data_IF_343269408578
#
_entry.id   IF_343269408578
#
_cell.length_a   1.000
_cell.length_b   1.000
_cell.length_c   1.000
_cell.angle_alpha   90.00
_cell.angle_beta   90.00
_cell.angle_gamma   90.00
#
_symmetry.space_group_name_H-M   'P 1'
#
loop_
_entity.id
_entity.type
_entity.pdbx_description
1 polymer ?
#
# COMPACT_ATOMS: atom_id res chain seq x y z
N UNK A 1 -26.15 4.74 -7.50
CA UNK A 1 -25.06 4.12 -6.65
C UNK A 1 -24.04 3.72 -7.73
N UNK A 2 -23.07 3.45 -7.88
CA UNK A 2 -21.56 2.93 -9.17
C UNK A 2 -21.78 1.79 -8.51
N UNK A 3 -21.11 1.31 -9.80
CA UNK A 3 -21.02 -0.30 -9.89
C UNK A 3 -20.43 -1.03 -8.85
N UNK A 4 -20.27 -2.03 -8.19
CA UNK A 4 -19.57 -2.52 -7.13
C UNK A 4 -17.89 -2.23 -7.61
N UNK A 5 -17.63 -2.58 -8.81
CA UNK A 5 -16.54 -2.74 -9.52
C UNK A 5 -15.52 -1.53 -9.57
N UNK A 6 -15.91 -0.70 -10.10
CA UNK A 6 -16.25 0.91 -10.86
C UNK A 6 -15.49 1.80 -8.89
N UNK A 7 -16.09 1.26 -7.93
CA UNK A 7 -16.05 1.99 -6.59
C UNK A 7 -14.59 1.52 -6.09
N UNK A 8 -14.32 0.25 -6.46
CA UNK A 8 -12.87 -0.60 -5.87
C UNK A 8 -12.06 -0.14 -6.61
N UNK A 9 -12.51 0.24 -7.98
CA UNK A 9 -11.46 1.05 -9.26
C UNK A 9 -10.90 2.22 -8.67
N UNK A 10 -12.30 3.09 -7.95
CA UNK A 10 -11.92 4.48 -7.78
C UNK A 10 -11.48 4.41 -6.44
N UNK A 11 -11.30 3.70 -5.72
CA UNK A 11 -10.54 3.72 -4.83
C UNK A 11 -9.03 3.32 -4.91
N UNK A 12 -8.76 2.48 -5.52
CA UNK A 12 -7.27 1.80 -6.23
C UNK A 12 -6.78 2.31 -6.94
N UNK A 13 -7.32 2.76 -8.35
CA UNK A 13 -6.63 3.81 -9.36
C UNK A 13 -6.78 4.82 -9.24
N UNK A 14 -7.55 5.76 -8.27
CA UNK A 14 -7.51 6.81 -8.42
C UNK A 14 -7.16 7.31 -7.30
N UNK A 15 -7.11 6.73 -6.63
CA UNK A 15 -6.67 6.91 -4.76
C UNK A 15 -5.26 6.39 -4.73
N UNK A 16 -5.04 4.86 -4.74
CA UNK A 16 -4.17 4.67 -4.24
C UNK A 16 -2.58 4.43 -5.08
N UNK A 17 -2.46 3.78 -6.66
CA UNK A 17 -2.07 4.21 -7.57
C UNK A 17 -1.12 5.56 -7.80
N UNK A 18 -1.86 6.46 -7.45
CA UNK A 18 -1.13 7.97 -7.88
C UNK A 18 -0.33 8.45 -6.49
N UNK A 19 -1.22 7.68 -5.28
CA UNK A 19 -0.56 7.75 -4.07
C UNK A 19 1.01 7.14 -4.13
N UNK A 20 1.09 5.63 -4.20
CA UNK A 20 2.12 4.79 -4.58
C UNK A 20 3.14 5.64 -5.25
N UNK A 21 2.68 6.08 -6.18
CA UNK A 21 3.70 6.88 -7.88
C UNK A 21 4.58 7.86 -6.57
N UNK A 22 3.36 8.80 -6.44
CA UNK A 22 3.95 9.87 -5.26
C UNK A 22 5.00 9.82 -4.41
N UNK A 23 4.71 8.50 -3.80
CA UNK A 23 5.28 8.57 -2.44
C UNK A 23 6.19 7.06 -2.98
N UNK A 24 6.62 6.96 -4.02
CA UNK A 24 8.48 6.50 -4.73
C UNK A 24 8.96 7.39 -4.85
N UNK A 25 8.17 8.53 -5.85
CA UNK A 25 9.20 9.48 -6.31
C UNK A 25 9.70 10.50 -5.26
N UNK A 26 9.02 10.49 -4.25
CA UNK A 26 9.66 11.17 -2.65
C UNK A 26 10.56 10.36 -1.90
N UNK A 27 10.44 9.20 -1.80
CA UNK A 27 11.68 8.44 -1.25
C UNK A 27 12.78 7.96 -1.89
N UNK A 28 12.46 7.38 -3.54
CA UNK A 28 13.48 7.11 -4.57
C UNK A 28 15.11 7.97 -4.01
N UNK A 29 14.58 9.28 -4.24
CA UNK A 29 15.80 10.33 -4.10
C UNK A 29 16.49 10.00 -2.87
N UNK A 30 15.66 9.82 -1.77
CA UNK A 30 16.47 9.87 -0.49
C UNK A 30 17.06 8.21 -0.10
N UNK A 31 16.50 7.40 -0.73
CA UNK A 31 17.39 6.19 -0.85
C UNK A 31 18.26 6.02 -2.00
N UNK A 32 18.57 6.85 -2.59
CA UNK A 32 19.42 6.77 -3.45
C UNK A 32 20.66 7.98 -3.89
N UNK A 33 20.35 9.10 -2.69
CA UNK A 33 20.94 9.93 -2.36
C UNK A 33 21.43 10.69 -3.18
N UNK A 34 20.45 10.88 -4.58
CA UNK A 34 19.97 11.86 -5.53
C UNK A 34 19.43 13.23 -5.72
N UNK A 35 18.90 14.08 -6.51
CA UNK A 35 18.18 15.48 -6.24
C UNK A 35 17.05 15.42 -6.54
N UNK A 36 15.97 16.20 -6.79
CA UNK A 36 14.21 15.83 -7.04
C UNK A 36 14.83 15.37 -8.30
N UNK A 37 13.06 14.68 -8.52
CA UNK A 37 12.63 14.71 -9.54
C UNK A 37 12.07 15.77 -10.64
N UNK A 38 12.70 15.81 -11.77
CA UNK A 38 11.91 16.77 -12.69
C UNK A 38 10.80 17.08 -12.93
N UNK A 39 10.25 18.42 -13.04
CA UNK A 39 8.63 18.63 -13.27
C UNK A 39 8.00 17.82 -14.49
N UNK A 40 8.88 17.18 -15.24
CA UNK A 40 7.46 16.66 -16.43
C UNK A 40 7.29 15.35 -15.45
N UNK A 41 8.70 14.35 -15.29
CA UNK A 41 8.15 13.17 -14.26
C UNK A 41 7.36 13.27 -12.76
N UNK A 42 7.28 14.62 -12.45
CA UNK A 42 6.59 14.93 -10.82
C UNK A 42 5.01 14.37 -11.58
N UNK A 43 4.55 14.94 -12.83
CA UNK A 43 2.75 14.65 -13.44
C UNK A 43 2.75 13.68 -13.38
N UNK A 44 3.63 12.18 -13.41
CA UNK A 44 3.32 11.04 -13.48
C UNK A 44 2.31 10.72 -12.37
N UNK A 45 1.92 11.44 -11.21
CA UNK A 45 0.84 10.38 -10.25
C UNK A 45 -0.49 11.17 -11.24
N UNK A 46 -0.53 12.44 -11.12
CA UNK A 46 -1.69 12.87 -11.69
C UNK A 46 -1.72 12.41 -13.41
N UNK A 47 -1.11 11.94 -13.72
CA UNK A 47 -1.18 11.60 -15.42
C UNK A 47 -2.16 9.64 -15.21
N UNK A 48 -1.58 9.07 -13.93
CA UNK A 48 -2.29 7.79 -13.38
C UNK A 48 -3.64 7.71 -12.78
N UNK A 49 -3.57 8.57 -11.94
CA UNK A 49 -5.14 9.34 -11.53
C UNK A 49 -6.11 10.14 -12.48
N UNK A 50 -5.83 10.69 -13.37
CA UNK A 50 -6.54 10.64 -14.72
C UNK A 50 -6.84 9.57 -15.70
N UNK A 51 -6.08 8.39 -15.61
CA UNK A 51 -6.24 7.35 -16.22
C UNK A 51 -7.10 6.47 -15.93
N UNK A 52 -7.11 6.80 -14.13
CA UNK A 52 -7.87 5.98 -13.39
C UNK A 52 -9.17 6.23 -13.52
N UNK A 53 -9.74 7.67 -13.79
CA UNK A 53 -10.96 8.24 -14.00
C UNK A 53 -11.40 7.98 -14.74
N UNK A 54 -10.56 7.55 -16.02
CA UNK A 54 -11.27 7.17 -17.27
C UNK A 54 -11.53 5.93 -17.50
N UNK A 55 -10.43 4.60 -16.59
CA UNK A 55 -11.04 3.76 -16.27
C UNK A 55 -12.42 3.19 -15.49
N UNK A 56 -12.53 3.93 -14.60
CA UNK A 56 -13.87 4.15 -13.65
C UNK A 56 -15.27 4.46 -14.46
N UNK A 57 -15.12 5.37 -15.06
CA UNK A 57 -15.78 6.27 -16.30
C UNK A 57 -16.50 5.41 -17.53
N UNK A 58 -15.22 4.33 -17.92
CA UNK A 58 -15.64 2.89 -18.79
C UNK A 58 -16.45 1.94 -17.71
N UNK A 59 -16.00 1.47 -16.74
CA UNK A 59 -16.82 0.78 -15.75
C UNK A 59 -18.05 0.80 -15.35
N UNK A 60 -18.14 2.41 -15.54
CA UNK A 60 -19.81 2.84 -14.77
C UNK A 60 -20.79 3.15 -15.75
N UNK A 61 -20.26 2.84 -17.07
CA UNK A 61 -20.59 2.76 -18.74
C UNK A 61 -20.77 4.27 -19.03
N UNK A 62 -20.07 4.96 -18.83
CA UNK A 62 -20.30 6.46 -18.92
C UNK A 62 -19.18 6.50 -20.43
N UNK A 63 -18.53 5.65 -20.62
CA UNK A 63 -17.50 5.50 -21.53
C UNK A 63 -17.54 4.54 -22.31
N UNK A 64 -17.33 3.92 -23.85
CA UNK A 64 -17.41 2.59 -24.16
C UNK A 64 -16.35 1.75 -23.01
N UNK A 65 -16.80 0.05 -22.68
CA UNK A 65 -15.54 -0.41 -21.64
C UNK A 65 -14.35 -0.94 -22.46
N UNK A 66 -14.59 -1.10 -23.95
CA UNK A 66 -12.85 -1.31 -24.51
C UNK A 66 -11.74 -0.07 -24.42
N UNK A 67 -12.40 1.21 -23.76
CA UNK A 67 -11.10 2.33 -23.11
C UNK A 67 -10.66 1.97 -21.68
N UNK A 68 -11.07 0.95 -20.98
CA UNK A 68 -10.36 0.01 -19.77
C UNK A 68 -8.93 -0.58 -20.03
N UNK A 69 -9.04 -1.14 -21.65
CA UNK A 69 -7.88 -1.51 -22.28
C UNK A 69 -6.77 -0.82 -22.20
N UNK A 70 -7.03 0.22 -23.01
CA UNK A 70 -6.88 1.59 -23.37
C UNK A 70 -5.66 2.03 -21.82
N UNK A 71 -6.95 2.57 -20.84
CA UNK A 71 -6.18 3.32 -19.82
C UNK A 71 -5.37 2.29 -19.20
N UNK A 72 -5.11 1.01 -19.07
CA UNK A 72 -4.51 -0.16 -18.52
C UNK A 72 -3.19 -0.20 -19.30
N UNK A 73 -3.07 0.06 -20.72
CA UNK A 73 -2.24 0.31 -21.43
C UNK A 73 -1.33 1.54 -21.08
N UNK A 74 -1.40 2.53 -21.26
CA UNK A 74 -1.19 3.72 -20.63
C UNK A 74 -0.46 3.72 -19.48
N UNK A 75 -1.41 3.12 -17.79
CA UNK A 75 -0.81 2.82 -16.74
C UNK A 75 0.47 2.19 -16.90
N UNK A 76 0.42 1.45 -18.06
CA UNK A 76 1.88 0.12 -18.21
C UNK A 76 2.87 1.05 -18.52
N UNK A 77 2.56 1.74 -19.31
CA UNK A 77 3.62 3.15 -19.76
C UNK A 77 3.86 3.89 -18.53
N UNK A 78 3.24 4.39 -17.92
CA UNK A 78 3.55 5.14 -16.66
C UNK A 78 4.02 4.33 -15.89
N UNK A 79 3.87 3.04 -15.41
CA UNK A 79 4.85 2.42 -14.53
C UNK A 79 6.05 2.61 -15.24
N UNK A 80 6.35 1.76 -16.71
CA UNK A 80 7.39 1.38 -16.83
C UNK A 80 8.40 3.09 -17.15
N UNK A 81 8.21 3.70 -17.00
CA UNK A 81 8.71 5.19 -16.95
C UNK A 81 9.13 5.23 -15.47
N UNK A 82 8.76 5.15 -14.55
CA UNK A 82 8.57 5.33 -13.12
C UNK A 82 9.61 4.31 -12.76
N UNK A 83 9.54 3.06 -13.41
CA UNK A 83 10.63 2.11 -13.39
C UNK A 83 11.82 2.34 -13.61
N UNK A 84 11.78 2.43 -14.76
CA UNK A 84 13.18 3.20 -15.73
C UNK A 84 13.65 4.18 -15.13
N UNK A 85 13.49 5.56 -14.08
CA UNK A 85 13.58 6.54 -13.68
C UNK A 85 14.59 5.80 -12.48
N UNK A 86 13.78 5.07 -11.63
CA UNK A 86 13.94 4.54 -10.65
C UNK A 86 15.21 3.35 -10.74
N UNK A 87 15.58 3.17 -11.55
CA UNK A 87 16.76 2.14 -12.03
C UNK A 87 17.94 3.26 -12.26
N UNK A 88 17.32 4.03 -13.03
CA UNK A 88 18.89 4.87 -13.28
C UNK A 88 19.12 6.14 -12.37
N UNK A 89 17.89 6.29 -11.04
CA UNK A 89 18.87 6.73 -9.72
C UNK A 89 19.48 5.74 -8.90
N UNK A 90 19.10 4.57 -9.40
CA UNK A 90 20.10 3.66 -8.21
C UNK A 90 21.42 3.56 -8.55
N UNK A 91 21.65 3.07 -10.01
CA UNK A 91 23.06 3.78 -11.05
C UNK A 91 23.24 4.78 -11.02
N UNK A 92 22.77 5.87 -10.70
CA UNK A 92 23.75 7.20 -10.25
C UNK A 92 23.58 7.74 -8.94
N UNK A 93 23.39 6.41 -7.90
CA UNK A 93 23.57 6.23 -6.55
C UNK A 93 25.34 6.98 -5.78
N UNK A 94 25.56 7.80 -5.26
CA UNK A 94 27.13 7.84 -4.75
C UNK A 94 26.99 6.71 -4.01
N UNK A 95 28.06 5.89 -3.84
CA UNK A 95 28.00 4.48 -2.91
C UNK A 95 26.60 3.47 -3.58
N UNK A 96 26.78 2.59 -1.93
CA UNK A 96 25.66 1.90 -2.63
C UNK A 96 24.11 2.13 -1.95
N UNK A 97 23.13 2.16 -3.21
CA UNK A 97 21.74 2.74 -2.25
C UNK A 97 20.98 1.99 -1.83
N UNK A 98 20.32 2.45 -0.85
CA UNK A 98 19.42 1.70 0.47
C UNK A 98 18.77 0.19 -0.33
N UNK A 99 18.46 -0.56 -0.11
CA UNK A 99 18.06 -1.55 -0.41
C UNK A 99 16.21 -1.19 -0.98
N UNK A 100 16.17 -0.58 -0.08
CA UNK A 100 14.60 -0.05 -0.61
C UNK A 100 13.91 0.36 -1.66
N UNK A 101 14.51 0.57 -2.90
CA UNK A 101 14.69 1.27 -4.37
C UNK A 101 14.16 0.03 -4.71
N UNK A 102 14.81 -1.45 -4.44
CA UNK A 102 14.25 -2.46 -5.23
C UNK A 102 12.97 -3.12 -4.82
N UNK A 103 12.27 -2.81 -3.67
CA UNK A 103 11.22 -3.20 -3.45
C UNK A 103 10.24 -2.43 -4.30
N UNK A 104 10.38 -0.49 -4.47
CA UNK A 104 9.66 -0.26 -5.41
C UNK A 104 9.67 -0.45 -6.72
N UNK A 105 11.19 -1.41 -7.15
CA UNK A 105 11.29 -1.85 -8.52
C UNK A 105 10.36 -3.07 -8.77
N UNK A 106 10.13 -3.71 -7.39
CA UNK A 106 9.68 -5.03 -7.80
C UNK A 106 8.26 -4.91 -7.57
N UNK A 107 7.58 -4.03 -6.63
CA UNK A 107 6.70 -3.59 -6.76
C UNK A 107 5.75 -3.03 -8.32
N UNK A 108 6.48 -2.29 -8.88
CA UNK A 108 6.13 -1.89 -10.25
C UNK A 108 5.90 -2.83 -11.29
N UNK A 109 7.21 -3.39 -10.85
CA UNK A 109 6.77 -4.81 -11.93
C UNK A 109 6.07 -5.77 -11.71
N UNK A 110 5.50 -6.12 -10.50
CA UNK A 110 3.92 -6.23 -10.03
C UNK A 110 3.27 -5.90 -11.03
N UNK A 111 2.79 -4.56 -10.62
CA UNK A 111 1.53 -3.45 -11.31
C UNK A 111 1.86 -3.83 -12.90
N UNK A 112 3.00 -3.37 -13.42
CA UNK A 112 3.29 -4.05 -14.83
C UNK A 112 2.63 -5.23 -15.31
N UNK A 113 3.06 -6.54 -14.65
CA UNK A 113 2.49 -7.95 -14.83
C UNK A 113 1.18 -7.87 -14.72
N UNK A 114 0.31 -6.85 -13.56
CA UNK A 114 -1.00 -7.13 -13.55
C UNK A 114 -1.92 -6.46 -14.67
N UNK A 115 -1.34 -5.07 -14.91
CA UNK A 115 -1.74 -4.34 -16.21
C UNK A 115 -1.31 -5.42 -17.52
N UNK A 116 -0.89 -5.94 -17.19
CA UNK A 116 -0.54 -6.64 -18.42
C UNK A 116 -1.49 -7.61 -19.02
N UNK A 117 -1.96 -8.10 -17.79
CA UNK A 117 -3.06 -9.33 -17.57
C UNK A 117 -4.11 -8.64 -18.12
N UNK A 118 -4.77 -6.76 -17.73
CA UNK A 118 -5.86 -6.47 -18.57
C UNK A 118 -5.20 -6.35 -20.01
N UNK A 119 -4.55 -6.08 -20.54
CA UNK A 119 -4.23 -6.00 -21.54
C UNK A 119 -4.47 -7.12 -22.99
N UNK A 120 -4.09 -8.24 -22.08
CA UNK A 120 -4.55 -9.45 -22.65
C UNK A 120 -5.84 -9.73 -22.49
N UNK A 121 -6.79 -9.67 -21.81
CA UNK A 121 -8.00 -9.91 -21.94
C UNK A 121 -8.98 -10.08 -23.04
N UNK A 122 -8.77 -8.91 -23.77
CA UNK A 122 -8.96 -8.77 -25.12
C UNK A 122 -8.65 -9.95 -26.56
N UNK A 123 -7.48 -10.35 -26.20
CA UNK A 123 -6.80 -11.35 -26.99
C UNK A 123 -6.97 -12.81 -26.40
N UNK A 124 -6.86 -12.97 -25.36
CA UNK A 124 -7.39 -14.14 -25.02
C UNK A 124 -8.50 -14.08 -23.61
N UNK A 125 -9.86 -14.16 -24.17
CA UNK A 125 -11.09 -13.95 -23.90
C UNK A 125 -11.66 -15.05 -23.10
N UNK A 126 -10.76 -16.67 -23.12
CA UNK A 126 -10.90 -17.55 -22.76
C UNK A 126 -10.71 -17.73 -21.27
N UNK A 127 -9.04 -17.11 -21.49
CA UNK A 127 -8.46 -16.77 -19.94
C UNK A 127 -9.12 -15.93 -18.48
N UNK A 128 -10.07 -14.97 -19.51
CA UNK A 128 -10.83 -13.53 -18.60
C UNK A 128 -10.70 -13.74 -17.00
N UNK A 129 -11.15 -15.08 -16.64
CA UNK A 129 -11.51 -15.25 -14.78
C UNK A 129 -9.73 -14.81 -14.45
N UNK A 130 -9.01 -15.83 -15.17
CA UNK A 130 -7.45 -16.00 -14.59
C UNK A 130 -6.85 -15.09 -14.52
N UNK A 131 -6.92 -14.15 -15.37
CA UNK A 131 -6.19 -12.73 -15.51
C UNK A 131 -6.87 -11.85 -15.06
N UNK A 132 -8.11 -11.95 -14.79
CA UNK A 132 -8.41 -10.72 -13.31
C UNK A 132 -8.53 -11.08 -12.00
N UNK A 133 -8.23 -12.35 -11.50
CA UNK A 133 -7.81 -13.42 -10.18
C UNK A 133 -6.03 -13.00 -9.90
N UNK A 134 -5.42 -13.13 -11.31
CA UNK A 134 -3.44 -12.12 -11.19
C UNK A 134 -3.62 -10.83 -11.06
N UNK A 135 -4.37 -10.24 -11.73
CA UNK A 135 -4.36 -8.67 -11.48
C UNK A 135 -4.64 -8.41 -9.94
N UNK A 136 -5.70 -8.79 -9.51
CA UNK A 136 -6.54 -8.53 -8.49
C UNK A 136 -5.55 -8.91 -7.59
N UNK A 137 -4.71 -10.08 -6.98
CA UNK A 137 -3.83 -10.30 -6.12
C UNK A 137 -2.34 -9.55 -6.72
N UNK A 138 -2.19 -9.34 -7.45
CA UNK A 138 -0.62 -8.50 -7.78
C UNK A 138 -1.22 -7.09 -7.45
N UNK A 139 -2.35 -6.42 -7.83
CA UNK A 139 -2.10 -5.48 -7.35
C UNK A 139 -2.24 -4.85 -5.64
N UNK A 140 -2.98 -5.85 -4.84
CA UNK A 140 -3.16 -6.33 -3.99
C UNK A 140 -1.76 -6.05 -2.86
N UNK A 141 -1.10 -7.43 -3.20
CA UNK A 141 0.13 -8.47 -2.62
C UNK A 141 1.21 -7.41 -3.40
N UNK A 142 1.51 -7.71 -4.49
CA UNK A 142 2.11 -7.62 -5.35
C UNK A 142 2.63 -6.09 -5.48
N UNK A 143 1.93 -4.94 -5.70
CA UNK A 143 2.22 -3.59 -5.59
C UNK A 143 2.02 -2.82 -4.20
N UNK A 144 0.85 -3.18 -3.78
CA UNK A 144 0.29 -2.48 -3.01
C UNK A 144 1.22 -2.83 -1.74
N UNK A 145 1.19 -4.41 -1.12
CA UNK A 145 2.06 -5.25 -0.74
C UNK A 145 3.52 -5.25 -0.29
N UNK A 146 4.45 -5.20 -1.60
CA UNK A 146 5.45 -4.97 -1.36
C UNK A 146 6.41 -3.46 -1.34
N UNK A 147 4.88 -2.44 -1.99
CA UNK A 147 5.31 -1.08 -1.34
C UNK A 147 5.33 -0.27 -0.18
N UNK A 148 4.25 -1.79 0.69
CA UNK A 148 4.12 -1.18 1.74
C UNK A 148 5.35 -2.25 2.78
N UNK A 149 5.79 -3.03 2.58
CA UNK A 149 6.68 -4.30 3.36
C UNK A 149 8.27 -3.58 2.84
N UNK A 150 8.51 -2.38 1.84
CA UNK A 150 9.56 -1.45 1.20
C UNK A 150 9.69 -0.48 2.11
N UNK A 151 8.37 -0.06 2.78
CA UNK A 151 8.57 1.26 3.53
C UNK A 151 8.37 1.25 4.89
N UNK A 152 7.84 0.09 5.17
CA UNK A 152 7.53 -0.17 6.88
C UNK A 152 8.72 0.04 7.50
N UNK A 153 9.64 -0.91 7.43
CA UNK A 153 11.04 -1.11 8.04
C UNK A 153 11.76 0.16 8.06
N UNK A 154 11.79 1.17 8.17
CA UNK A 154 12.25 2.52 7.78
C UNK A 154 11.20 2.87 8.35
N UNK A 155 10.09 3.26 8.13
CA UNK A 155 8.46 4.35 8.32
C UNK A 155 8.63 4.63 9.47
N UNK A 156 8.67 3.06 10.16
CA UNK A 156 8.03 3.33 11.73
C UNK A 156 9.46 3.12 12.06
N UNK A 157 10.47 2.95 12.14
CA UNK A 157 11.52 3.61 13.54
C UNK A 157 11.52 5.23 12.91
N UNK A 158 11.96 5.54 11.58
CA UNK A 158 11.17 6.87 11.86
C UNK A 158 10.42 7.67 12.07
N UNK A 159 8.91 6.86 12.91
CA UNK A 159 7.82 7.51 13.20
C UNK A 159 7.72 7.85 14.68
N UNK A 160 9.04 6.64 15.29
CA UNK A 160 9.16 6.79 16.91
C UNK A 160 10.73 7.51 17.42
N UNK A 161 11.25 7.95 15.89
CA UNK A 161 12.01 8.70 16.39
C UNK A 161 13.29 8.17 16.35
N UNK A 162 13.73 7.04 16.11
CA UNK A 162 14.39 5.65 16.93
C UNK A 162 15.49 5.15 15.12
N UNK A 163 16.91 4.65 15.85
CA UNK A 163 17.50 4.35 14.46
C UNK A 163 17.18 2.57 14.69
N UNK A 164 17.23 1.63 13.35
CA UNK A 164 16.80 0.66 13.39
C UNK A 164 18.11 -0.17 12.11
N UNK A 165 19.30 -0.25 13.10
CA UNK A 165 20.50 -0.49 11.79
C UNK A 165 19.74 -2.01 10.98
N UNK A 166 19.20 -2.58 11.37
CA UNK A 166 19.15 -4.00 10.79
C UNK A 166 17.84 -3.85 10.14
N UNK A 167 16.97 -2.84 9.83
CA UNK A 167 16.24 -2.49 8.51
C UNK A 167 16.49 -2.40 7.36
N UNK A 168 17.53 -1.74 6.92
CA UNK A 168 18.69 -2.91 5.71
C UNK A 168 19.21 -4.01 5.47
N UNK A 169 19.45 -4.77 6.18
CA UNK A 169 19.72 -5.85 6.59
C UNK A 169 18.07 -6.92 6.22
N UNK A 170 17.51 -6.38 6.90
CA UNK A 170 15.77 -7.32 6.28
C UNK A 170 15.60 -6.96 5.05
N UNK A 171 15.53 -5.92 4.71
CA UNK A 171 15.03 -5.38 3.28
C UNK A 171 16.09 -6.10 2.21
N UNK A 172 17.28 -6.24 2.27
CA UNK A 172 18.45 -7.20 1.26
C UNK A 172 17.35 -8.84 1.00
N UNK A 173 17.54 -9.21 2.55
CA UNK A 173 17.20 -10.39 2.62
C UNK A 173 15.74 -10.78 2.56
N UNK A 174 14.71 -9.92 2.44
CA UNK A 174 13.08 -10.75 2.48
C UNK A 174 12.66 -10.09 0.79
N UNK A 175 13.52 -9.39 0.00
CA UNK A 175 12.79 -9.09 -1.14
C UNK A 175 12.31 -9.74 -1.58
N UNK A 176 12.97 -11.00 -2.37
CA UNK A 176 12.09 -12.33 -3.39
C UNK A 176 11.78 -13.28 -2.38
N UNK A 177 12.25 -13.24 -1.24
CA UNK A 177 11.06 -14.04 -0.36
C UNK A 177 9.14 -13.44 -0.81
N UNK A 178 9.54 -12.60 -0.24
CA UNK A 178 7.88 -11.53 -0.84
C UNK A 178 7.47 -11.35 -1.81
N UNK A 179 8.43 -10.79 -3.16
CA UNK A 179 8.08 -10.85 -3.92
C UNK A 179 7.57 -11.88 -4.81
N UNK A 180 8.60 -13.21 -4.71
CA UNK A 180 8.02 -14.73 -5.09
C UNK A 180 7.38 -15.18 -4.30
N UNK A 181 6.52 -14.44 -2.98
CA UNK A 181 5.60 -14.95 -1.89
C UNK A 181 4.16 -14.77 -2.87
N UNK A 182 4.04 -13.29 -3.17
CA UNK A 182 3.21 -12.30 -4.24
C UNK A 182 2.88 -13.05 -5.83
N UNK A 183 3.66 -13.08 -6.12
CA UNK A 183 3.72 -13.91 -7.72
C UNK A 183 3.09 -15.25 -7.80
N UNK A 184 3.49 -15.94 -6.39
CA UNK A 184 3.35 -17.41 -6.11
C UNK A 184 1.82 -17.50 -6.02
N UNK A 185 1.17 -16.85 -4.86
CA UNK A 185 -0.05 -16.21 -4.41
C UNK A 185 -1.04 -15.99 -5.88
N UNK A 186 -0.74 -15.28 -6.45
CA UNK A 186 -1.47 -14.21 -7.62
C UNK A 186 -1.72 -15.39 -8.82
N UNK A 187 -0.60 -16.19 -9.20
CA UNK A 187 -0.61 -17.31 -10.10
C UNK A 187 -1.71 -18.66 -9.50
N UNK A 188 -1.22 -18.94 -8.28
CA UNK A 188 -1.82 -19.87 -7.82
C UNK A 188 -3.27 -19.93 -7.31
N UNK A 189 -3.92 -18.05 -7.34
CA UNK A 189 -5.22 -17.91 -7.39
C UNK A 189 -5.70 -18.36 -8.20
N UNK A 190 -4.81 -17.72 -9.66
CA UNK A 190 -5.54 -17.89 -11.17
C UNK A 190 -5.21 -19.42 -11.30
N UNK A 191 -4.63 -20.15 -11.33
CA UNK A 191 -4.84 -21.59 -11.59
C UNK A 191 -5.57 -22.49 -10.82
N UNK A 192 -5.25 -23.08 -9.41
CA UNK A 192 -5.97 -24.04 -8.05
C UNK A 192 -5.28 -23.18 -7.06
N UNK A 193 -6.21 -22.74 -6.19
CA UNK A 193 -5.76 -22.61 -4.20
C UNK A 193 -4.64 -23.25 -4.02
N UNK A 194 -4.44 -24.39 -3.75
CA UNK A 194 -3.55 -24.97 -3.18
C UNK A 194 -1.70 -24.56 -3.34
N UNK A 195 -1.73 -23.85 -4.86
CA UNK A 195 -0.68 -23.60 -5.58
C UNK A 195 -0.11 -21.91 -4.80
N UNK A 196 -1.20 -20.98 -4.22
CA UNK A 196 -0.81 -20.37 -4.10
C UNK A 196 -0.65 -20.27 -2.22
N UNK A 197 -0.87 -21.67 -1.79
CA UNK A 197 -0.32 -21.99 0.21
C UNK A 197 0.98 -21.18 0.18
N UNK A 198 1.85 -21.87 -0.58
CA UNK A 198 3.56 -21.64 -0.19
C UNK A 198 3.51 -20.54 -0.02
N UNK A 199 2.82 -19.37 -1.32
CA UNK A 199 2.79 -18.54 -1.63
C UNK A 199 2.24 -17.14 -0.17
N UNK A 200 1.60 -17.69 0.79
CA UNK A 200 1.01 -16.91 1.48
C UNK A 200 2.03 -17.54 2.52
N UNK A 201 2.43 -18.99 2.85
CA UNK A 201 3.50 -18.88 3.96
C UNK A 201 4.57 -17.67 3.32
N UNK A 202 5.27 -18.13 2.37
CA UNK A 202 6.69 -16.92 2.57
C UNK A 202 5.85 -15.59 3.00
N UNK A 203 4.60 -14.92 2.56
CA UNK A 203 4.60 -13.34 2.87
C UNK A 203 4.55 -13.86 4.59
N UNK A 204 3.33 -14.32 4.99
CA UNK A 204 3.72 -14.50 6.25
C UNK A 204 4.58 -14.74 7.04
N UNK A 205 5.45 -15.73 6.76
CA UNK A 205 6.78 -15.25 7.76
C UNK A 205 7.94 -13.81 7.77
N UNK A 206 7.59 -13.30 6.27
CA UNK A 206 8.61 -12.02 6.11
C UNK A 206 7.20 -11.55 6.84
N UNK A 207 5.78 -11.01 7.43
CA UNK A 207 5.62 -10.60 7.98
C UNK A 207 5.34 -10.20 9.60
N UNK A 208 5.00 -11.68 9.82
CA UNK A 208 6.14 -12.10 11.50
C UNK A 208 7.10 -11.72 11.45
N UNK A 209 8.33 -12.16 10.60
CA UNK A 209 9.58 -11.73 10.84
C UNK A 209 9.67 -10.13 11.45
N UNK A 210 9.42 -9.83 10.53
CA UNK A 210 8.89 -8.03 11.10
C UNK A 210 8.43 -7.41 11.97
N UNK A 211 7.22 -8.33 12.41
CA UNK A 211 6.83 -8.13 13.77
C UNK A 211 7.98 -8.67 15.15
N UNK A 212 8.28 -9.45 15.01
CA UNK A 212 9.16 -9.87 15.70
C UNK A 212 10.57 -9.10 15.75
N UNK A 213 10.92 -8.44 14.95
CA UNK A 213 11.91 -7.49 15.06
C UNK A 213 11.85 -6.17 15.90
N UNK A 214 10.49 -5.40 15.28
CA UNK A 214 10.04 -4.52 15.89
C UNK A 214 9.87 -4.80 17.59
N UNK A 215 9.14 -6.15 17.79
CA UNK A 215 9.21 -6.38 19.40
C UNK A 215 10.32 -6.54 19.81
N UNK A 216 11.16 -6.80 19.35
CA UNK A 216 12.28 -7.01 20.12
C UNK A 216 13.54 -5.58 19.98
N UNK A 217 13.36 -5.09 19.46
CA UNK A 217 13.85 -3.64 19.10
C UNK A 217 13.31 -2.27 19.33
N UNK A 218 12.22 -2.85 19.73
CA UNK A 218 11.48 -1.01 20.15
C UNK A 218 10.56 -1.48 21.56
N UNK A 219 10.42 -2.81 21.66
CA UNK A 219 9.09 -3.29 23.02
C UNK A 219 7.47 -2.55 22.33
N UNK A 220 6.40 -4.03 22.99
CA UNK A 220 5.51 -3.63 22.34
C UNK A 220 4.70 -2.22 22.80
N UNK A 221 5.10 -1.94 24.12
CA UNK A 221 4.36 -0.65 24.90
C UNK A 221 4.66 0.61 24.34
N UNK A 222 5.69 0.89 23.30
CA UNK A 222 6.12 2.10 23.04
C UNK A 222 5.07 2.48 21.23
N UNK A 223 5.46 1.01 20.70
CA UNK A 223 5.04 0.63 19.36
C UNK A 223 2.92 1.10 19.70
N UNK A 224 3.00 0.87 20.85
CA UNK A 224 0.93 1.40 21.09
C UNK A 224 0.98 2.58 21.42
N UNK A 225 1.66 2.93 21.93
CA UNK A 225 1.40 4.50 22.72
C UNK A 225 1.76 5.52 21.85
N UNK A 226 2.60 5.53 20.39
CA UNK A 226 2.38 6.55 19.37
C UNK A 226 1.75 5.71 18.25
N UNK A 227 0.87 6.65 18.17
CA UNK A 227 -0.42 6.80 17.33
C UNK A 227 -0.33 6.17 15.98
N UNK A 228 0.87 6.90 15.39
CA UNK A 228 1.32 6.59 14.17
C UNK A 228 2.01 4.82 14.17
N UNK A 229 2.85 4.68 15.08
CA UNK A 229 3.40 3.48 15.39
C UNK A 229 2.50 2.47 15.35
N UNK A 230 1.62 2.70 16.42
CA UNK A 230 0.19 1.77 16.65
C UNK A 230 -0.41 1.66 14.98
N UNK A 231 -0.62 2.74 14.00
CA UNK A 231 -1.36 2.08 12.81
C UNK A 231 -0.47 1.48 11.49
N UNK A 232 0.60 1.80 11.64
CA UNK A 232 1.24 0.67 11.08
C UNK A 232 1.94 -0.79 11.78
N UNK A 233 1.90 -0.81 13.22
CA UNK A 233 1.83 -2.38 13.28
C UNK A 233 0.58 -2.54 13.35
N UNK A 234 -0.85 -2.30 13.22
CA UNK A 234 -2.43 -2.40 12.35
C UNK A 234 -2.23 -2.77 11.61
N UNK A 235 -1.45 -1.98 10.30
CA UNK A 235 -1.33 -2.34 8.82
C UNK A 235 -0.92 -4.28 8.90
N UNK A 236 0.05 -4.04 9.44
CA UNK A 236 1.34 -5.25 9.72
C UNK A 236 0.38 -6.62 10.05
N UNK A 237 -0.35 -6.38 11.58
CA UNK A 237 -1.40 -7.63 11.71
C UNK A 237 -2.25 -7.91 10.70
N UNK A 238 -3.04 -6.41 10.06
CA UNK A 238 -4.12 -6.72 9.19
C UNK A 238 -3.92 -7.59 8.27
N UNK A 239 -2.66 -7.45 7.67
CA UNK A 239 -1.82 -7.89 6.43
C UNK A 239 -1.92 -9.78 6.76
N UNK A 240 -1.20 -10.04 7.81
CA UNK A 240 -0.99 -11.47 8.50
C UNK A 240 -2.59 -11.87 8.59
N UNK A 241 -4.19 -11.18 8.71
CA UNK A 241 -4.98 -11.73 9.20
C UNK A 241 -5.82 -12.19 7.95
N UNK A 242 -5.68 -11.00 6.79
CA UNK A 242 -5.86 -11.19 5.40
C UNK A 242 -5.44 -12.09 4.50
N UNK A 243 -3.98 -12.44 4.83
CA UNK A 243 -3.12 -13.61 4.54
C UNK A 243 -3.82 -14.90 4.44
N UNK A 244 -3.93 -15.03 5.86
CA UNK A 244 -4.38 -16.44 6.66
C UNK A 244 -5.84 -16.55 6.17
N UNK A 245 -6.42 -15.34 5.97
CA UNK A 245 -8.47 -15.58 5.54
C UNK A 245 -8.13 -16.09 4.08
N UNK A 246 -7.47 -15.32 3.15
CA UNK A 246 -7.15 -15.85 2.04
C UNK A 246 -7.26 -17.30 1.73
N UNK A 247 -6.38 -18.15 2.71
CA UNK A 247 -5.69 -19.19 2.51
C UNK A 247 -7.39 -20.21 3.11
N UNK A 248 -7.50 -19.54 4.01
CA UNK A 248 -9.03 -20.55 4.57
C UNK A 248 -10.01 -20.18 3.81
N UNK A 249 -9.77 -19.19 2.50
CA UNK A 249 -11.19 -19.12 2.13
C UNK A 249 -10.57 -19.80 0.85
N UNK A 250 -9.53 -19.63 0.31
CA UNK A 250 -9.59 -20.79 -1.24
C UNK A 250 -9.39 -21.80 -0.44
N UNK A 251 -9.53 -22.68 0.42
CA UNK A 251 -9.98 -23.69 1.31
C UNK A 251 -11.44 -23.83 1.19
N UNK A 252 -12.04 -23.02 0.65
CA UNK A 252 -13.84 -23.17 1.05
C UNK A 252 -14.00 -23.64 2.57
N UNK A 253 -13.25 -23.09 3.62
CA UNK A 253 -13.51 -22.62 4.76
C UNK A 253 -14.17 -21.82 5.64
N UNK A 254 -13.96 -20.77 4.56
CA UNK A 254 -14.57 -19.25 4.90
C UNK A 254 -15.16 -18.65 3.54
N UNK A 255 -16.18 -18.00 3.17
CA UNK A 255 -17.05 -17.12 2.54
C UNK A 255 -15.69 -16.20 1.70
N UNK A 256 -15.92 -15.93 0.65
CA UNK A 256 -15.59 -14.84 -0.52
C UNK A 256 -15.62 -13.19 0.13
N UNK A 257 -16.29 -13.11 0.68
CA UNK A 257 -17.10 -11.57 0.55
C UNK A 257 -17.31 -11.40 2.55
N UNK A 258 -16.79 -10.18 2.75
CA UNK A 258 -16.29 -9.19 1.99
C UNK A 258 -14.70 -8.87 2.03
N UNK A 259 -13.95 -10.11 1.58
CA UNK A 259 -12.48 -9.82 1.76
C UNK A 259 -11.75 -9.03 1.30
N UNK A 260 -11.62 -8.34 0.46
CA UNK A 260 -11.16 -6.97 -0.14
C UNK A 260 -11.48 -6.04 0.85
N UNK A 261 -12.57 -5.84 1.50
CA UNK A 261 -13.60 -4.64 2.08
C UNK A 261 -12.20 -4.97 3.58
N UNK A 262 -12.34 -6.26 4.39
CA UNK A 262 -11.32 -6.59 5.16
C UNK A 262 -10.09 -6.46 5.13
N UNK A 263 -9.34 -6.29 3.60
CA UNK A 263 -8.27 -5.87 3.42
C UNK A 263 -8.14 -4.41 3.37
N UNK A 264 -8.74 -3.73 2.93
CA UNK A 264 -8.74 -2.46 2.76
C UNK A 264 -8.83 -1.71 3.83
N UNK A 265 -9.75 -2.05 4.76
CA UNK A 265 -9.72 -2.05 6.58
C UNK A 265 -9.11 -2.48 7.69
N UNK A 266 -8.49 -3.73 7.47
CA UNK A 266 -7.67 -3.93 8.31
C UNK A 266 -6.05 -4.11 7.83
N UNK A 267 -5.65 -3.56 6.93
CA UNK A 267 -4.31 -3.47 6.26
C UNK A 267 -4.04 -1.94 5.59
N UNK A 268 -4.59 -1.74 4.38
CA UNK A 268 -5.06 -0.92 3.68
C UNK A 268 -4.92 1.00 4.77
N UNK A 269 -6.26 0.86 5.62
CA UNK A 269 -6.65 2.11 6.19
C UNK A 269 -5.78 2.14 6.72
N UNK A 270 -5.05 1.42 7.73
CA UNK A 270 -4.21 1.64 8.75
C UNK A 270 -2.64 1.90 8.17
N UNK A 271 -2.22 1.36 6.93
CA UNK A 271 -1.06 1.89 6.44
C UNK A 271 -1.04 3.28 5.63
N UNK A 272 -2.22 3.67 5.46
CA UNK A 272 -2.40 4.82 5.10
C UNK A 272 -2.51 6.02 5.94
N UNK A 273 -3.21 5.79 6.92
CA UNK A 273 -3.35 6.51 8.05
C UNK A 273 -2.17 6.82 8.44
N UNK A 274 -1.20 5.47 8.98
CA UNK A 274 -0.08 5.87 9.81
C UNK A 274 0.76 6.71 8.74
N UNK A 275 0.87 6.09 7.88
CA UNK A 275 2.22 7.25 6.83
C UNK A 275 1.81 8.23 6.83
N UNK A 276 0.48 8.68 6.31
CA UNK A 276 0.32 10.17 6.12
C UNK A 276 0.05 10.82 7.76
N UNK A 277 -0.33 10.23 8.63
CA UNK A 277 0.33 10.93 9.98
C UNK A 277 1.68 11.06 10.06
N UNK A 278 2.62 10.33 9.85
CA UNK A 278 4.03 10.48 9.14
C UNK A 278 4.35 11.54 8.31
N UNK A 279 4.03 11.58 7.20
CA UNK A 279 4.40 12.30 5.90
C UNK A 279 4.11 13.26 5.64
N UNK A 280 2.95 13.89 6.42
CA UNK A 280 1.90 15.00 5.94
C UNK A 280 3.03 16.33 6.58
N UNK A 281 3.30 15.93 7.79
CA UNK A 281 4.34 16.85 8.00
C UNK A 281 5.42 17.31 7.63
N UNK A 282 6.19 16.09 7.35
CA UNK A 282 7.46 16.21 6.79
C UNK A 282 7.32 16.87 5.20
N UNK A 283 5.94 16.62 4.15
CA UNK A 283 5.97 17.77 2.67
C UNK A 283 5.23 18.83 3.57
N UNK A 284 4.65 19.32 4.52
CA UNK A 284 4.35 20.60 4.22
C UNK A 284 4.83 21.78 5.17
N UNK A 285 5.85 21.06 5.99
CA UNK A 285 7.22 21.64 6.39
C UNK A 285 8.66 20.90 6.04
N UNK A 286 9.37 21.21 5.07
CA UNK A 286 10.51 20.63 4.45
C UNK A 286 11.31 20.81 5.24
N UNK A 287 12.55 20.12 5.37
CA UNK A 287 13.82 20.11 6.18
C UNK A 287 13.99 19.60 7.64
N UNK A 288 14.62 20.43 8.88
CA UNK A 288 15.16 20.23 9.50
C UNK A 288 13.34 20.04 10.48
N UNK A 289 13.49 19.99 11.53
CA UNK A 289 12.47 19.45 12.77
C UNK A 289 12.18 20.83 13.03
N UNK A 290 10.63 20.97 12.65
CA UNK A 290 10.42 22.39 13.52
C UNK A 290 9.32 22.10 14.31
N UNK A 291 9.15 23.76 15.34
CA UNK A 291 7.42 23.09 16.62
C UNK A 291 6.42 22.79 15.53
N UNK A 292 6.26 23.47 14.51
CA UNK A 292 4.93 23.42 14.05
C UNK A 292 5.08 22.03 12.97
N UNK A 293 5.83 21.22 12.17
CA UNK A 293 5.78 19.82 12.12
C UNK A 293 5.71 19.33 13.00
N UNK A 294 6.52 19.42 14.41
CA UNK A 294 6.10 18.55 15.45
C UNK A 294 4.45 18.70 16.30
N UNK A 295 3.80 19.82 15.90
CA UNK A 295 2.67 19.89 16.54
C UNK A 295 1.26 19.06 15.62
N UNK A 296 1.38 19.23 13.96
CA UNK A 296 0.76 18.31 13.32
C UNK A 296 1.31 17.21 13.32
N UNK A 297 2.06 16.47 13.65
CA UNK A 297 2.45 15.30 13.70
C UNK A 297 1.91 15.11 14.88
N UNK A 298 1.94 15.66 16.19
CA UNK A 298 0.80 15.59 17.64
C UNK A 298 -0.62 15.20 16.94
N UNK A 299 -1.44 16.21 16.40
CA UNK A 299 -2.54 15.92 15.91
C UNK A 299 -2.89 14.97 15.25
N UNK A 300 -2.41 14.52 14.30
CA UNK A 300 -2.25 13.36 13.48
C UNK A 300 -3.03 12.18 14.11
N UNK A 301 -1.32 12.04 14.93
CA UNK A 301 -0.97 10.42 15.93
C UNK A 301 -2.43 10.50 16.78
N UNK A 302 -2.55 11.76 17.55
CA UNK A 302 -3.42 11.90 18.45
C UNK A 302 -4.60 10.66 18.33
N UNK A 303 -5.17 9.99 17.53
CA UNK A 303 -5.84 9.34 17.62
C UNK A 303 -5.80 7.72 17.13
N UNK A 304 -4.54 7.84 16.77
CA UNK A 304 -3.60 6.73 16.25
C UNK A 304 -3.76 5.59 16.92
N UNK A 305 -3.72 4.69 18.17
CA UNK A 305 -3.84 3.83 18.41
C UNK A 305 -5.79 3.00 18.37
N UNK A 306 -6.76 4.26 18.59
CA UNK A 306 -8.14 3.91 18.58
C UNK A 306 -8.45 3.95 16.96
N UNK A 307 -8.35 4.18 16.06
CA UNK A 307 -8.30 4.08 14.58
C UNK A 307 -8.01 2.75 13.84
N UNK A 308 -6.22 2.34 14.92
CA UNK A 308 -5.80 1.20 14.66
C UNK A 308 -6.64 0.01 14.97
N UNK A 309 -6.78 0.29 16.47
CA UNK A 309 -8.26 -1.23 17.05
C UNK A 309 -9.45 -1.12 16.02
N UNK A 310 -10.10 0.10 15.45
CA UNK A 310 -11.17 0.12 14.59
C UNK A 310 -10.95 -0.50 13.90
N UNK A 311 -10.34 -0.29 13.09
CA UNK A 311 -9.66 -0.57 11.54
C UNK A 311 -9.61 -2.27 11.35
N UNK A 312 -8.79 -2.75 12.19
CA UNK A 312 -8.53 -4.41 13.08
C UNK A 312 -10.01 -4.88 13.52
N UNK A 313 -10.66 -4.32 14.03
CA UNK A 313 -12.37 -4.60 14.27
C UNK A 313 -12.85 -4.96 13.41
N UNK A 314 -13.07 -3.94 12.23
CA UNK A 314 -13.80 -4.01 11.19
C UNK A 314 -13.12 -5.00 10.22
N UNK A 315 -12.06 -5.29 10.11
CA UNK A 315 -11.91 -6.13 9.32
C UNK A 315 -12.27 -7.84 10.10
N UNK A 316 -12.18 -7.92 10.94
CA UNK A 316 -12.34 -9.06 12.18
C UNK A 316 -14.02 -9.31 11.68
N UNK A 317 -14.85 -8.35 11.69
CA UNK A 317 -16.33 -8.30 11.42
C UNK A 317 -16.51 -8.77 10.53
N UNK A 318 -15.56 -7.85 9.28
CA UNK A 318 -15.84 -8.48 7.81
C UNK A 318 -15.76 -9.86 7.79
N UNK A 319 -14.43 -10.12 8.16
CA UNK A 319 -14.09 -11.92 8.11
C UNK A 319 -15.61 -12.76 8.80
N UNK A 320 -16.18 -12.27 9.61
CA UNK A 320 -17.28 -12.84 10.38
C UNK A 320 -18.55 -12.55 9.72
N UNK A 321 -18.69 -12.16 8.65
CA UNK A 321 -19.67 -11.90 8.49
C UNK A 321 -20.53 -10.32 8.42
N UNK A 322 -20.23 -10.08 9.22
CA UNK A 322 -20.94 -9.09 10.04
C UNK A 322 -20.99 -7.55 9.80
N UNK A 323 -20.57 -7.31 8.07
CA UNK A 323 -20.72 -5.89 7.11
C UNK A 323 -21.52 -4.92 8.01
N UNK A 324 -22.47 -5.05 8.08
CA UNK A 324 -22.58 -3.44 8.55
C UNK A 324 -21.65 -3.04 9.89
N UNK A 325 -21.89 -4.07 10.80
CA UNK A 325 -20.80 -3.33 12.53
C UNK A 325 -18.95 -2.85 11.49
N UNK A 326 -19.12 -4.07 10.29
CA UNK A 326 -17.60 -3.98 9.72
C UNK A 326 -17.18 -2.74 9.19
N UNK A 327 -18.59 -2.17 8.18
CA UNK A 327 -18.91 -0.98 7.41
C UNK A 327 -18.62 0.31 8.49
N UNK A 328 -19.59 -0.01 9.61
CA UNK A 328 -19.41 1.36 10.94
C UNK A 328 -18.39 1.76 11.44
N UNK A 329 -17.27 0.50 11.50
CA UNK A 329 -16.50 0.07 12.11
C UNK A 329 -14.92 1.15 11.65
N UNK A 330 -15.21 1.00 10.33
CA UNK A 330 -14.06 1.28 8.94
C UNK A 330 -14.45 2.56 8.79
N UNK A 331 -15.91 3.04 8.74
CA UNK A 331 -16.53 4.71 8.48
C UNK A 331 -16.22 5.52 9.66
N UNK A 332 -16.11 4.86 11.61
CA UNK A 332 -15.81 5.47 12.75
C UNK A 332 -13.95 5.67 12.43
N UNK A 333 -12.96 5.01 12.29
CA UNK A 333 -11.78 4.93 12.03
C UNK A 333 -11.42 6.23 10.80
N UNK A 334 -12.08 5.94 9.79
CA UNK A 334 -11.87 7.18 8.77
C UNK A 334 -12.33 8.26 9.36
N UNK A 335 -13.21 8.54 9.80
CA UNK A 335 -14.12 9.60 10.52
C UNK A 335 -12.84 10.33 11.34
N UNK A 336 -12.55 9.81 12.57
CA UNK A 336 -11.26 10.06 13.37
C UNK A 336 -10.28 10.69 12.56
N UNK A 337 -9.99 10.23 11.58
CA UNK A 337 -8.41 10.13 10.81
C UNK A 337 -8.97 11.57 9.85
N UNK A 338 -9.89 11.65 9.65
CA UNK A 338 -10.42 13.04 8.66
C UNK A 338 -10.81 14.40 9.71
N UNK A 339 -11.11 14.28 10.98
CA UNK A 339 -11.00 15.01 11.84
C UNK A 339 -9.60 15.45 12.37
N UNK A 340 -8.83 14.28 12.72
CA UNK A 340 -7.40 14.42 12.78
C UNK A 340 -6.42 15.31 11.64
N UNK A 341 -7.16 15.26 10.17
CA UNK A 341 -6.37 15.64 9.05
C UNK A 341 -6.73 17.42 9.04
N UNK A 342 -7.91 17.44 9.09
CA UNK A 342 -9.08 18.92 9.49
C UNK A 342 -8.30 19.94 10.61
N UNK A 343 -7.84 19.07 11.93
CA UNK A 343 -7.01 19.54 12.82
C UNK A 343 -5.60 20.23 12.32
N UNK A 344 -5.04 19.00 11.62
CA UNK A 344 -4.13 19.38 11.38
C UNK A 344 -3.22 20.19 10.51
N UNK A 345 -4.10 20.29 9.55
CA UNK A 345 -3.74 21.34 8.26
C UNK A 345 -4.47 22.60 8.94
N UNK A 346 -4.85 22.92 10.24
CA UNK A 346 -4.68 24.61 10.55
C UNK A 346 -3.82 24.52 11.34
N UNK A 347 -2.62 23.88 11.36
CA UNK A 347 -1.33 24.43 12.25
C UNK A 347 -0.74 25.71 11.13
N UNK A 348 -0.09 26.34 11.39
CA UNK A 348 0.57 27.87 11.07
C UNK A 348 2.07 27.58 11.64
N UNK A 349 2.79 28.35 10.29
CA UNK A 349 4.03 28.96 10.77
C UNK A 349 3.93 29.99 12.21
N UNK A 350 4.90 29.77 13.26
CA UNK A 350 4.78 31.02 13.94
C UNK A 350 5.65 31.94 12.79
N UNK A 351 4.91 33.22 13.29
CA UNK A 351 5.40 34.48 12.69
C UNK A 351 6.86 35.10 13.47
N UNK A 352 7.40 34.68 14.40
CA UNK A 352 8.04 34.85 15.44
C UNK A 352 9.41 34.68 15.11
#
# INVERSE_FOLDING_TARGET
MGSPLAVAHLAFAVGIVPLIFAAMMHFVPVLTRTGEPDRRLAKLPSAAQATGLVAVAAMQGWLPYSVVYLAAAVDLVLAAILLNWIALRARAALGTPHPGWRWYGAALGCLMLALSAIVLIPVWPSYWQALRVFHLHLNTLGLVGLAALGTLPVLLPTALGLADPEAGGWLRRRLWLVASGALMVATGAAISWPFAAPGTALMLVAALGLLGQWGRRFGIWPLLRDGVSASLLAAVIGLLLTLAAGLLHGADIISTRPSLLAWASGFLLPLVSGALSQLLPVWRWPGPQTPERLLMRRRLASSGSVRAGLFLSSALALLAGLEVLGAALAACGLALFVIAVLQAVRVTRSTR
#
